data_IF_673243881377
#
_entry.id   IF_673243881377
#
_cell.length_a   1.000
_cell.length_b   1.000
_cell.length_c   1.000
_cell.angle_alpha   90.00
_cell.angle_beta   90.00
_cell.angle_gamma   90.00
#
_symmetry.space_group_name_H-M   'P 1'
#
loop_
_entity.id
_entity.type
_entity.pdbx_description
1 polymer ?
#
# COMPACT_ATOMS: atom_id res chain seq x y z
N UNK A 1 16.92 -64.45 -33.40
CA UNK A 1 16.20 -64.21 -33.97
C UNK A 1 15.49 -63.37 -32.93
N UNK A 2 15.43 -61.68 -33.26
CA UNK A 2 14.36 -60.91 -33.28
C UNK A 2 13.22 -61.00 -32.33
N UNK A 3 13.03 -59.84 -31.65
CA UNK A 3 12.09 -58.68 -31.05
C UNK A 3 10.91 -59.24 -30.28
N UNK A 4 10.69 -58.70 -29.25
CA UNK A 4 9.73 -57.60 -28.70
C UNK A 4 10.04 -56.53 -27.03
N UNK A 5 10.66 -55.37 -27.73
CA UNK A 5 9.73 -54.21 -27.54
C UNK A 5 8.79 -54.22 -26.09
N UNK A 6 9.01 -53.64 -25.19
CA UNK A 6 8.34 -52.96 -24.41
C UNK A 6 9.16 -51.50 -23.58
N UNK A 7 8.81 -50.91 -24.47
CA UNK A 7 8.86 -48.59 -23.35
C UNK A 7 8.05 -49.36 -22.36
N UNK A 8 9.11 -49.02 -21.27
CA UNK A 8 8.66 -47.94 -19.48
C UNK A 8 9.69 -47.03 -19.51
N UNK A 9 9.50 -45.75 -19.73
CA UNK A 9 10.01 -44.42 -19.06
C UNK A 9 9.17 -44.48 -17.32
N UNK A 10 10.21 -44.63 -17.31
CA UNK A 10 10.35 -43.61 -15.56
C UNK A 10 10.52 -42.61 -15.18
N UNK A 11 9.93 -41.71 -15.34
CA UNK A 11 10.16 -40.23 -15.57
C UNK A 11 9.86 -40.23 -13.73
N UNK A 12 11.00 -40.35 -13.05
CA UNK A 12 11.12 -40.11 -11.49
C UNK A 12 12.02 -38.83 -11.79
N UNK A 13 11.29 -37.98 -11.31
CA UNK A 13 11.30 -36.35 -11.33
C UNK A 13 12.35 -36.28 -10.03
N UNK A 14 13.61 -35.33 -10.59
CA UNK A 14 14.18 -34.72 -9.33
C UNK A 14 13.43 -33.96 -8.76
N UNK A 15 13.43 -34.33 -7.05
CA UNK A 15 12.72 -33.28 -6.15
C UNK A 15 14.19 -32.35 -6.15
N UNK A 16 14.31 -31.28 -6.71
CA UNK A 16 15.04 -30.07 -6.33
C UNK A 16 14.82 -29.59 -5.11
N UNK A 17 15.47 -29.87 -4.02
CA UNK A 17 14.67 -28.72 -2.98
C UNK A 17 15.53 -27.39 -3.08
N UNK A 18 14.65 -26.72 -3.84
CA UNK A 18 14.96 -25.02 -3.54
C UNK A 18 14.29 -24.79 -2.20
N UNK A 19 15.66 -24.67 -1.71
CA UNK A 19 15.28 -24.04 -0.24
C UNK A 19 14.68 -22.93 -0.91
N UNK A 20 13.25 -22.08 0.07
CA UNK A 20 13.04 -21.09 0.24
C UNK A 20 13.81 -19.66 -0.11
N UNK A 21 14.34 -19.34 -0.65
CA UNK A 21 15.36 -18.31 -0.62
C UNK A 21 14.52 -17.60 -0.22
N UNK A 22 14.60 -16.90 0.79
CA UNK A 22 13.17 -15.27 1.32
C UNK A 22 14.20 -14.28 0.02
N UNK A 23 13.72 -14.32 -0.90
CA UNK A 23 13.43 -13.59 -1.73
C UNK A 23 13.11 -12.49 -0.92
N UNK A 24 13.96 -11.67 0.06
CA UNK A 24 12.86 -10.18 0.72
C UNK A 24 12.71 -9.56 -0.32
N UNK A 25 10.97 -9.11 -0.99
CA UNK A 25 10.75 -8.22 -2.59
C UNK A 25 11.18 -6.90 -1.82
N UNK A 26 11.84 -6.64 -2.40
CA UNK A 26 12.52 -4.87 -2.27
C UNK A 26 10.76 -4.12 -2.28
N UNK A 27 9.76 -4.94 -2.80
CA UNK A 27 7.99 -4.51 -2.73
C UNK A 27 7.78 -4.94 -1.47
N UNK A 28 7.86 -5.40 -0.62
CA UNK A 28 6.87 -5.36 0.29
C UNK A 28 6.81 -4.40 1.04
N UNK A 29 6.38 -4.18 2.02
CA UNK A 29 5.55 -2.37 2.11
C UNK A 29 6.91 -1.79 3.45
N UNK A 30 6.83 -2.61 4.17
CA UNK A 30 7.84 -2.92 4.76
C UNK A 30 9.28 -2.02 4.26
N UNK A 31 9.41 -2.29 3.04
CA UNK A 31 10.93 -1.64 2.35
C UNK A 31 10.95 -0.72 1.38
N UNK A 32 9.58 -0.26 1.46
CA UNK A 32 9.62 1.19 0.95
C UNK A 32 9.17 2.82 1.79
N UNK A 33 9.34 4.08 1.51
CA UNK A 33 9.87 5.26 1.69
C UNK A 33 8.95 5.12 2.96
N UNK A 34 8.12 6.16 3.64
CA UNK A 34 7.77 5.92 4.84
C UNK A 34 6.62 6.59 4.53
N UNK A 35 6.32 7.76 3.70
CA UNK A 35 5.32 8.17 3.16
C UNK A 35 4.29 7.28 2.86
N UNK A 36 5.07 6.52 1.73
CA UNK A 36 3.99 5.16 1.22
C UNK A 36 3.46 4.57 2.53
N UNK A 37 4.54 3.95 3.83
CA UNK A 37 3.82 3.11 4.24
C UNK A 37 2.45 3.38 5.43
N UNK A 38 2.67 4.90 6.10
CA UNK A 38 1.57 5.77 6.45
C UNK A 38 0.40 5.58 5.15
N UNK A 39 0.53 5.94 4.35
CA UNK A 39 -0.83 5.82 3.31
C UNK A 39 -1.65 4.50 3.24
N UNK A 40 -0.45 3.07 3.04
CA UNK A 40 -0.88 1.33 2.86
C UNK A 40 -1.36 1.14 4.35
N UNK A 41 -1.18 1.49 5.62
CA UNK A 41 -2.03 0.67 6.44
C UNK A 41 -3.98 1.44 6.66
N UNK A 42 -4.08 2.33 5.21
CA UNK A 42 -5.52 2.49 5.37
C UNK A 42 -5.50 1.19 3.96
N UNK A 43 -5.38 0.28 4.05
CA UNK A 43 -5.67 -0.31 3.31
C UNK A 43 -7.48 -0.58 3.46
N UNK A 44 -7.94 0.07 2.69
CA UNK A 44 -9.24 0.29 2.18
C UNK A 44 -9.17 -0.97 1.25
N UNK A 45 -9.95 -1.69 1.33
CA UNK A 45 -10.34 -2.07 -0.12
C UNK A 45 -11.40 -1.20 -1.26
N UNK A 46 -10.67 -0.59 -1.74
CA UNK A 46 -11.53 0.31 -2.66
C UNK A 46 -12.03 -0.13 -3.12
N UNK A 47 -13.80 -0.50 -2.68
CA UNK A 47 -14.78 -0.06 -3.19
C UNK A 47 -15.38 0.73 -3.62
N UNK A 48 -16.66 0.92 -4.25
CA UNK A 48 -16.52 2.24 -4.80
C UNK A 48 -17.22 3.37 -3.33
N UNK A 49 -17.54 2.71 -2.85
CA UNK A 49 -18.21 3.14 -1.49
C UNK A 49 -17.33 4.17 -0.36
N UNK A 50 -16.18 3.49 -0.43
CA UNK A 50 -15.00 3.81 0.42
C UNK A 50 -13.81 4.97 -0.20
N UNK A 51 -14.41 4.97 -1.47
CA UNK A 51 -12.76 5.30 -2.76
C UNK A 51 -13.13 7.13 -2.06
N UNK A 52 -14.21 7.44 -1.76
CA UNK A 52 -14.22 9.21 -1.41
C UNK A 52 -14.14 9.28 -0.14
N UNK A 53 -14.13 8.85 0.87
CA UNK A 53 -13.72 8.66 2.57
C UNK A 53 -12.63 10.01 2.66
N UNK A 54 -11.66 9.40 1.56
CA UNK A 54 -10.54 10.28 1.47
C UNK A 54 -10.32 11.64 0.64
N UNK A 55 -11.16 11.43 -0.66
CA UNK A 55 -10.94 12.20 -1.51
C UNK A 55 -12.62 13.28 -1.50
N UNK A 56 -12.66 14.29 -0.50
CA UNK A 56 -13.48 15.15 -0.28
C UNK A 56 -13.43 16.33 -1.04
N UNK A 57 -14.42 17.58 -1.23
CA UNK A 57 -13.61 19.33 -1.54
C UNK A 57 -12.67 19.65 -1.09
N UNK A 58 -12.53 19.24 0.05
CA UNK A 58 -11.65 19.81 1.25
C UNK A 58 -10.34 19.49 0.93
N UNK A 59 -10.38 18.14 0.48
CA UNK A 59 -8.61 17.57 0.33
C UNK A 59 -8.63 17.37 -0.95
N UNK A 60 -9.10 17.41 -1.98
CA UNK A 60 -9.09 17.53 -2.97
C UNK A 60 -8.55 19.13 -3.65
N UNK A 61 -9.02 19.90 -2.74
CA UNK A 61 -8.61 21.44 -2.68
C UNK A 61 -7.09 21.87 -2.55
N UNK A 62 -6.34 20.93 -2.17
CA UNK A 62 -5.04 20.72 -2.11
C UNK A 62 -3.75 19.90 -2.83
N UNK A 63 -5.24 19.44 -4.37
CA UNK A 63 -4.64 18.78 -5.60
C UNK A 63 -4.43 19.88 -6.65
N UNK A 64 -3.12 20.04 -7.37
CA UNK A 64 -2.79 20.49 -8.57
C UNK A 64 -3.53 20.18 -9.79
N UNK A 65 -3.57 20.95 -10.90
CA UNK A 65 -4.53 20.60 -11.73
C UNK A 65 -4.36 19.06 -12.49
N UNK A 66 -2.76 18.77 -12.85
CA UNK A 66 -2.64 17.24 -13.02
C UNK A 66 -2.61 16.02 -11.83
N UNK A 67 -2.88 16.27 -10.64
CA UNK A 67 -3.10 15.53 -9.81
C UNK A 67 -5.06 15.49 -9.88
N UNK A 68 -5.08 16.40 -9.77
CA UNK A 68 -6.95 16.30 -9.78
C UNK A 68 -7.12 15.60 -11.02
N UNK A 69 -6.57 15.67 -12.28
CA UNK A 69 -6.74 14.92 -13.33
C UNK A 69 -7.09 13.23 -13.19
N UNK A 70 -5.24 12.86 -12.43
CA UNK A 70 -5.05 11.39 -12.24
C UNK A 70 -6.18 11.12 -11.14
N UNK A 71 -6.53 11.66 -10.48
CA UNK A 71 -7.38 11.03 -9.40
C UNK A 71 -8.62 10.58 -9.95
N UNK A 72 -9.46 11.82 -10.65
CA UNK A 72 -10.16 11.55 -11.70
C UNK A 72 -10.30 10.18 -12.00
N UNK A 73 -9.53 10.04 -13.39
CA UNK A 73 -9.28 9.23 -14.17
C UNK A 73 -9.26 7.87 -13.34
N UNK A 74 -8.56 7.57 -11.90
CA UNK A 74 -8.88 6.37 -11.17
C UNK A 74 -9.98 6.41 -10.40
N UNK A 75 -10.41 7.03 -10.02
CA UNK A 75 -12.39 7.55 -9.40
C UNK A 75 -13.14 6.65 -10.85
N UNK A 76 -12.89 7.03 -11.90
CA UNK A 76 -13.57 6.52 -12.31
C UNK A 76 -13.36 4.63 -13.56
N UNK A 77 -12.65 4.44 -12.57
CA UNK A 77 -11.64 2.81 -13.05
C UNK A 77 -12.20 1.91 -12.21
N UNK A 78 -12.55 2.93 -10.58
CA UNK A 78 -13.25 1.90 -9.65
C UNK A 78 -14.80 1.97 -9.88
N UNK A 79 -15.13 3.53 -9.86
CA UNK A 79 -16.78 3.28 -10.51
C UNK A 79 -17.31 2.28 -11.61
N UNK A 80 -16.01 1.83 -12.82
CA UNK A 80 -16.50 0.74 -13.61
C UNK A 80 -16.12 -0.57 -12.53
N UNK A 81 -16.10 -0.89 -11.59
CA UNK A 81 -15.65 -1.69 -11.56
C UNK A 81 -14.24 -2.45 -11.21
N UNK A 82 -13.41 -1.66 -12.31
CA UNK A 82 -12.37 -2.18 -12.74
C UNK A 82 -11.25 -2.35 -11.42
N UNK A 83 -10.12 -2.86 -10.96
CA UNK A 83 -9.35 -3.44 -10.01
C UNK A 83 -8.09 -1.92 -10.21
N UNK A 84 -7.57 -1.33 -9.32
CA UNK A 84 -6.28 -0.44 -9.48
C UNK A 84 -5.41 -1.77 -9.18
N UNK A 85 -4.02 -1.39 -9.81
CA UNK A 85 -3.17 -1.77 -10.25
C UNK A 85 -1.98 -1.16 -9.43
N UNK A 86 -0.56 -2.09 -8.96
CA UNK A 86 0.13 -1.66 -8.09
C UNK A 86 0.67 -0.04 -8.04
N UNK A 87 1.14 0.32 -9.52
CA UNK A 87 1.62 1.70 -9.43
C UNK A 87 0.13 2.79 -9.48
N UNK A 88 -0.49 2.76 -9.79
CA UNK A 88 -2.26 3.36 -9.69
C UNK A 88 -2.47 3.55 -8.25
N UNK A 89 -2.23 2.04 -7.35
CA UNK A 89 -2.53 2.37 -5.69
C UNK A 89 -1.21 3.11 -5.00
N UNK A 90 -0.05 3.12 -5.81
CA UNK A 90 1.26 3.52 -5.45
C UNK A 90 1.07 4.98 -5.60
N UNK A 91 0.08 5.82 -6.73
CA UNK A 91 -0.14 7.27 -6.92
C UNK A 91 -1.31 7.79 -5.72
N UNK A 92 -2.00 7.23 -5.71
CA UNK A 92 -3.01 7.88 -4.77
C UNK A 92 -2.61 7.90 -3.27
N UNK A 93 -1.23 6.72 -2.88
CA UNK A 93 -1.09 6.75 -2.00
C UNK A 93 0.16 8.10 -1.53
N UNK A 94 0.49 8.02 -2.55
CA UNK A 94 1.28 9.70 -2.69
C UNK A 94 0.57 11.22 -2.58
N UNK A 95 -0.42 11.01 -3.20
CA UNK A 95 -1.32 12.15 -3.55
C UNK A 95 -1.88 12.17 -1.76
N UNK A 96 -2.10 11.35 -1.49
CA UNK A 96 -2.68 11.62 0.12
C UNK A 96 -1.42 11.85 0.96
N UNK A 97 -0.81 11.14 0.76
CA UNK A 97 0.76 11.72 1.89
C UNK A 97 0.99 13.12 1.84
N UNK A 98 1.09 13.20 0.29
CA UNK A 98 1.27 14.80 0.41
C UNK A 98 -0.02 15.83 1.10
N UNK A 99 -0.79 15.66 0.57
CA UNK A 99 -2.21 16.51 1.53
C UNK A 99 -2.14 16.06 3.31
N UNK A 100 -1.80 15.15 3.92
CA UNK A 100 -1.52 15.17 5.06
C UNK A 100 -0.41 15.51 5.45
N UNK A 101 0.61 15.69 4.43
CA UNK A 101 2.15 16.78 5.19
C UNK A 101 1.78 17.82 4.38
N UNK A 102 0.79 18.63 3.78
CA UNK A 102 0.22 19.84 4.00
C UNK A 102 -0.37 20.15 4.94
N UNK A 103 -1.37 19.57 5.91
CA UNK A 103 -2.13 19.71 6.87
C UNK A 103 -1.49 19.67 8.15
N UNK A 104 -0.91 19.02 8.07
CA UNK A 104 0.17 18.84 9.23
C UNK A 104 1.48 20.02 9.70
N UNK A 105 2.03 19.92 8.48
CA UNK A 105 3.42 20.30 8.35
C UNK A 105 4.52 19.02 8.28
N UNK A 106 5.74 19.65 8.40
CA UNK A 106 6.79 18.76 8.05
C UNK A 106 7.11 18.28 9.61
N UNK A 107 6.95 19.01 10.60
CA UNK A 107 7.21 18.26 11.99
C UNK A 107 5.62 16.94 12.83
N UNK A 108 4.91 17.63 12.52
CA UNK A 108 3.66 16.74 12.56
C UNK A 108 3.50 15.30 12.17
N UNK A 109 3.97 15.62 10.64
CA UNK A 109 3.88 14.75 9.44
C UNK A 109 5.17 13.78 9.88
N UNK A 110 6.60 13.94 10.31
CA UNK A 110 7.34 13.19 10.84
C UNK A 110 6.95 12.31 11.79
N UNK A 111 6.46 13.09 12.92
CA UNK A 111 6.21 12.32 14.32
C UNK A 111 4.90 11.38 13.60
N UNK A 112 4.07 11.46 12.61
CA UNK A 112 3.33 10.53 12.58
C UNK A 112 3.94 9.29 11.92
N UNK A 113 5.00 9.52 10.90
CA UNK A 113 5.62 8.63 10.69
C UNK A 113 6.24 7.78 11.18
N UNK A 114 6.88 8.06 12.03
CA UNK A 114 7.97 7.51 13.38
C UNK A 114 6.74 6.36 13.92
N UNK A 115 5.58 7.22 14.59
CA UNK A 115 4.04 6.59 15.15
C UNK A 115 3.96 5.11 14.11
N UNK A 116 3.84 5.76 12.83
CA UNK A 116 3.31 4.23 12.53
C UNK A 116 4.31 3.20 11.97
N UNK A 117 5.76 3.48 12.22
CA UNK A 117 6.38 2.65 11.65
C UNK A 117 6.82 2.01 12.74
N UNK A 118 6.99 2.61 14.45
CA UNK A 118 6.88 2.18 15.26
C UNK A 118 6.27 0.58 15.30
N UNK A 119 4.64 1.26 15.13
CA UNK A 119 2.93 0.68 15.65
C UNK A 119 2.93 -1.01 13.97
N UNK A 120 4.05 -0.55 12.93
CA UNK A 120 4.11 -1.56 12.05
C UNK A 120 5.58 -2.64 12.37
N UNK A 121 6.18 -2.32 13.22
CA UNK A 121 7.18 -3.23 13.58
C UNK A 121 6.87 -3.86 14.78
N UNK A 122 7.95 -4.81 15.38
CA UNK A 122 7.62 -5.66 16.31
C UNK A 122 7.25 -5.03 17.99
N UNK A 123 7.95 -3.47 17.91
CA UNK A 123 7.29 -2.63 18.99
C UNK A 123 5.92 -2.08 19.26
N UNK A 124 5.55 -2.74 20.11
CA UNK A 124 3.73 -1.94 20.60
C UNK A 124 3.78 -0.38 20.82
N UNK A 125 3.14 0.39 20.52
CA UNK A 125 2.82 1.88 21.09
C UNK A 125 2.71 1.94 22.68
N UNK A 126 3.34 2.79 22.94
CA UNK A 126 2.24 3.15 24.25
C UNK A 126 1.57 3.45 24.13
N UNK A 127 0.92 3.85 25.75
CA UNK A 127 -0.93 4.74 25.47
C UNK A 127 -0.74 6.06 25.17
N UNK A 128 0.59 6.74 25.61
CA UNK A 128 0.63 8.12 25.32
C UNK A 128 0.78 8.41 23.66
N UNK A 129 1.42 7.23 23.23
CA UNK A 129 1.81 7.06 21.74
C UNK A 129 0.49 6.80 20.87
N UNK A 130 -0.36 5.98 21.59
CA UNK A 130 -1.76 5.26 20.83
C UNK A 130 -2.31 6.55 20.73
N UNK A 131 -2.50 7.59 21.72
CA UNK A 131 -3.22 8.85 21.79
C UNK A 131 -2.63 9.66 21.01
N UNK A 132 -1.26 9.98 20.50
CA UNK A 132 -1.25 10.82 19.60
C UNK A 132 -1.22 10.95 18.52
N UNK A 133 -0.80 9.09 18.03
CA UNK A 133 -1.56 8.83 16.88
C UNK A 133 -2.57 9.43 16.70
N UNK A 134 -3.80 8.50 17.34
CA UNK A 134 -5.24 9.35 17.22
C UNK A 134 -5.56 10.56 17.08
N UNK A 135 -4.70 11.86 17.69
CA UNK A 135 -5.24 13.06 17.36
C UNK A 135 -4.35 13.43 16.03
N UNK A 136 -3.24 13.33 15.20
CA UNK A 136 -2.35 13.29 14.42
C UNK A 136 -3.46 12.65 12.58
N UNK A 137 -3.79 11.66 13.05
CA UNK A 137 -5.03 11.41 12.10
C UNK A 137 -6.20 11.96 12.06
N UNK A 138 -6.59 12.56 13.38
CA UNK A 138 -8.15 12.87 13.45
C UNK A 138 -7.54 14.83 12.90
N UNK A 139 -6.50 15.19 12.88
CA UNK A 139 -6.16 16.37 12.32
C UNK A 139 -5.66 16.31 10.57
N UNK A 140 -5.33 14.96 10.47
CA UNK A 140 -4.84 14.77 9.05
C UNK A 140 -6.26 14.48 8.17
N UNK A 141 -7.29 14.10 8.82
CA UNK A 141 -8.63 13.55 7.78
C UNK A 141 -8.93 15.09 8.01
N UNK A 142 -9.21 16.06 9.24
CA UNK A 142 -10.32 16.46 8.96
C UNK A 142 -9.98 17.69 8.25
#
# INVERSE_FOLDING_TARGET
>A
MIKKLSTFFILAATLINFSKFNIVQADDVKNKGNAFRVSNNISIALNKDKFDDFWTPKNEGYLDASQKEKLNILREKINNGETLNISEKNELKNMKAEIIKLKLGDAKFQELQKLIEKREGATELTLPERQRLYELNKEARG
#
